data_IF_366120267557
#
_entry.id   IF_366120267557
#
_cell.length_a   1.000
_cell.length_b   1.000
_cell.length_c   1.000
_cell.angle_alpha   90.00
_cell.angle_beta   90.00
_cell.angle_gamma   90.00
#
_symmetry.space_group_name_H-M   'P 1'
#
loop_
_entity.id
_entity.type
_entity.pdbx_description
1 polymer ?
#
# COMPACT_ATOMS: atom_id res chain seq x y z
N UNK A 1 -41.57 -5.10 -13.32
CA UNK A 1 -42.38 -6.12 -13.57
C UNK A 1 -40.90 -7.09 -14.16
N UNK A 2 -41.50 -8.11 -13.66
CA UNK A 2 -40.43 -9.28 -13.60
C UNK A 2 -40.40 -10.20 -15.27
N UNK A 3 -39.61 -10.20 -16.14
CA UNK A 3 -39.84 -11.39 -17.02
C UNK A 3 -39.38 -12.76 -16.60
N UNK A 4 -40.16 -13.82 -16.29
CA UNK A 4 -39.41 -14.46 -16.43
C UNK A 4 -39.34 -15.43 -17.42
N UNK A 5 -38.15 -16.22 -17.60
CA UNK A 5 -37.88 -17.09 -18.61
C UNK A 5 -38.62 -18.18 -18.70
N UNK A 6 -39.20 -18.67 -20.05
CA UNK A 6 -39.44 -19.98 -19.87
C UNK A 6 -39.30 -20.89 -20.72
N UNK A 7 -38.28 -21.67 -20.32
CA UNK A 7 -38.08 -23.04 -20.85
C UNK A 7 -39.02 -23.59 -21.97
N UNK A 8 -38.52 -23.65 -23.29
CA UNK A 8 -38.90 -24.77 -24.44
C UNK A 8 -38.12 -25.90 -24.94
N UNK A 9 -39.02 -26.93 -24.08
CA UNK A 9 -38.50 -28.39 -24.42
C UNK A 9 -38.19 -28.95 -25.90
N UNK A 10 -36.81 -29.15 -25.68
CA UNK A 10 -36.71 -30.25 -27.09
C UNK A 10 -37.33 -31.20 -27.48
N UNK A 11 -37.27 -31.24 -29.32
CA UNK A 11 -37.94 -32.35 -29.66
C UNK A 11 -36.69 -32.93 -30.47
N UNK A 12 -36.68 -34.21 -30.45
CA UNK A 12 -35.70 -35.25 -31.17
C UNK A 12 -36.40 -35.25 -31.87
N UNK A 13 -35.73 -35.60 -33.84
CA UNK A 13 -35.26 -36.83 -34.85
C UNK A 13 -34.46 -36.08 -35.43
N UNK A 14 -33.63 -37.08 -36.23
CA UNK A 14 -33.89 -38.42 -36.07
C UNK A 14 -32.39 -39.12 -37.01
N UNK A 15 -31.69 -40.38 -36.82
CA UNK A 15 -30.76 -40.25 -37.24
C UNK A 15 -30.50 -40.12 -38.72
N UNK A 16 -29.12 -39.66 -38.75
CA UNK A 16 -28.38 -40.01 -39.86
C UNK A 16 -26.58 -39.33 -40.19
N UNK A 17 -25.83 -40.20 -39.79
CA UNK A 17 -24.46 -39.83 -39.86
C UNK A 17 -23.64 -40.35 -38.66
N UNK A 18 -23.33 -41.55 -38.17
CA UNK A 18 -22.04 -41.65 -37.54
C UNK A 18 -21.05 -40.92 -38.80
N UNK A 19 -19.58 -40.80 -38.39
CA UNK A 19 -18.43 -40.51 -38.77
C UNK A 19 -18.17 -39.00 -39.30
N UNK A 20 -18.68 -37.79 -38.63
CA UNK A 20 -17.82 -36.75 -38.84
C UNK A 20 -17.66 -35.87 -37.34
N UNK A 21 -18.02 -36.55 -36.04
CA UNK A 21 -18.90 -36.03 -35.05
C UNK A 21 -17.14 -35.90 -33.86
N UNK A 22 -16.18 -36.53 -34.60
CA UNK A 22 -14.93 -36.65 -33.29
C UNK A 22 -14.10 -35.70 -33.81
N UNK A 23 -13.76 -35.08 -35.11
CA UNK A 23 -13.07 -33.87 -35.40
C UNK A 23 -13.38 -32.58 -35.03
N UNK A 24 -15.12 -31.95 -35.30
CA UNK A 24 -15.65 -30.63 -34.82
C UNK A 24 -15.88 -30.59 -33.69
N UNK A 25 -16.14 -31.71 -32.73
CA UNK A 25 -15.87 -31.49 -31.34
C UNK A 25 -14.55 -31.38 -30.24
N UNK A 26 -13.07 -31.59 -30.98
CA UNK A 26 -11.72 -31.55 -30.55
C UNK A 26 -11.35 -30.27 -30.91
N UNK A 27 -11.77 -29.84 -32.57
CA UNK A 27 -11.72 -28.25 -33.04
C UNK A 27 -12.15 -27.31 -32.47
N UNK A 28 -13.56 -27.42 -31.45
CA UNK A 28 -14.63 -26.72 -30.76
C UNK A 28 -13.76 -25.80 -29.27
N UNK A 29 -13.21 -27.41 -28.84
CA UNK A 29 -12.82 -27.45 -27.60
C UNK A 29 -11.49 -26.69 -27.90
N UNK A 30 -10.42 -27.31 -28.26
CA UNK A 30 -9.37 -26.92 -28.97
C UNK A 30 -9.49 -25.52 -29.50
N UNK A 31 -10.44 -24.86 -30.08
CA UNK A 31 -10.31 -23.15 -30.41
C UNK A 31 -11.04 -22.24 -29.40
N UNK A 32 -11.53 -22.98 -28.59
CA UNK A 32 -12.07 -22.04 -26.92
C UNK A 32 -11.17 -22.07 -26.27
N UNK A 33 -10.14 -23.06 -25.92
CA UNK A 33 -9.20 -23.00 -25.27
C UNK A 33 -8.13 -22.40 -25.89
N UNK A 34 -7.57 -22.57 -26.87
CA UNK A 34 -6.53 -21.18 -27.70
C UNK A 34 -7.40 -20.23 -27.74
N UNK A 35 -8.48 -20.00 -27.80
CA UNK A 35 -8.68 -18.56 -27.81
C UNK A 35 -8.81 -18.08 -26.01
N UNK A 36 -9.11 -18.48 -25.50
CA UNK A 36 -8.70 -18.33 -23.70
C UNK A 36 -7.97 -18.38 -23.26
N UNK A 37 -6.56 -19.27 -23.77
CA UNK A 37 -5.23 -19.25 -23.59
C UNK A 37 -4.82 -17.99 -24.62
N UNK A 38 -5.10 -17.74 -25.63
CA UNK A 38 -4.63 -16.32 -26.15
C UNK A 38 -4.68 -15.24 -25.32
N UNK A 39 -5.85 -15.16 -25.37
CA UNK A 39 -6.52 -13.74 -24.10
C UNK A 39 -5.63 -13.59 -22.58
N UNK A 40 -5.80 -14.61 -21.94
CA UNK A 40 -4.74 -15.13 -20.58
C UNK A 40 -3.42 -14.46 -20.85
N UNK A 41 -2.62 -14.77 -22.08
CA UNK A 41 -1.55 -14.41 -22.83
C UNK A 41 -1.18 -13.02 -22.57
N UNK A 42 -2.31 -12.55 -23.33
CA UNK A 42 -2.37 -11.06 -24.39
C UNK A 42 -2.57 -10.23 -22.44
N UNK A 43 -3.58 -10.46 -21.39
CA UNK A 43 -3.40 -9.98 -20.70
C UNK A 43 -2.19 -10.14 -19.43
N UNK A 44 -1.47 -11.11 -19.36
CA UNK A 44 0.15 -11.53 -18.73
C UNK A 44 0.98 -10.99 -19.51
N UNK A 45 0.83 -10.86 -20.75
CA UNK A 45 2.03 -10.26 -21.96
C UNK A 45 1.77 -8.26 -21.12
N UNK A 46 0.40 -7.68 -20.81
CA UNK A 46 0.26 -6.60 -20.34
C UNK A 46 0.69 -6.21 -19.52
N UNK A 47 0.12 -7.01 -17.97
CA UNK A 47 0.53 -6.92 -16.80
C UNK A 47 2.47 -6.71 -16.53
N UNK A 48 2.95 -7.65 -17.38
CA UNK A 48 4.23 -8.05 -17.33
C UNK A 48 5.25 -6.70 -17.58
N UNK A 49 4.33 -5.97 -18.59
CA UNK A 49 5.06 -5.13 -19.19
C UNK A 49 4.61 -3.92 -18.75
N UNK A 50 3.33 -3.69 -17.58
CA UNK A 50 3.41 -2.41 -16.51
C UNK A 50 4.04 -2.56 -15.50
N UNK A 51 4.72 -3.70 -15.11
CA UNK A 51 5.31 -3.75 -13.91
C UNK A 51 6.60 -3.35 -14.42
N UNK A 52 7.27 -3.81 -15.92
CA UNK A 52 8.82 -3.77 -16.37
C UNK A 52 8.79 -2.76 -16.73
N UNK A 53 7.63 -1.75 -16.53
CA UNK A 53 7.96 0.06 -16.89
C UNK A 53 7.57 0.16 -16.10
N UNK A 54 7.73 -0.09 -14.94
CA UNK A 54 7.25 0.99 -13.33
C UNK A 54 8.40 1.25 -12.54
N UNK A 55 7.84 2.61 -12.29
CA UNK A 55 9.64 3.67 -12.18
C UNK A 55 9.83 3.26 -10.37
N UNK A 56 10.81 2.64 -9.94
CA UNK A 56 11.09 2.19 -8.00
C UNK A 56 11.82 3.01 -7.79
N UNK A 57 12.40 4.08 -8.91
CA UNK A 57 13.04 4.94 -8.37
C UNK A 57 12.92 5.60 -6.78
N UNK A 58 13.79 5.71 -6.02
CA UNK A 58 13.26 6.57 -4.89
C UNK A 58 12.99 7.95 -4.71
N UNK A 59 12.09 8.49 -4.33
CA UNK A 59 11.64 10.12 -3.87
C UNK A 59 12.45 10.35 -2.73
N UNK A 60 13.72 11.00 -2.85
CA UNK A 60 14.49 11.29 -1.15
C UNK A 60 13.33 12.54 -0.83
N UNK A 61 12.75 12.39 0.41
CA UNK A 61 12.08 13.51 1.25
C UNK A 61 12.69 14.67 1.49
N UNK A 62 12.04 15.90 0.91
CA UNK A 62 12.74 17.38 0.88
C UNK A 62 11.88 18.33 1.77
N UNK A 63 12.02 18.57 2.71
CA UNK A 63 11.89 19.74 3.59
C UNK A 63 11.93 20.89 2.87
N UNK A 64 10.76 21.91 2.16
CA UNK A 64 10.76 23.29 1.70
C UNK A 64 9.94 24.00 2.85
N UNK A 65 10.67 24.57 4.34
CA UNK A 65 9.74 24.99 5.08
C UNK A 65 10.90 25.78 5.58
N UNK A 66 11.05 26.89 5.88
CA UNK A 66 11.32 28.04 6.72
C UNK A 66 11.54 27.06 8.34
N UNK A 67 12.49 27.91 9.51
CA UNK A 67 12.90 26.93 10.76
C UNK A 67 11.64 27.61 11.27
N UNK A 68 11.05 28.95 11.09
CA UNK A 68 9.98 28.95 12.00
C UNK A 68 8.56 28.41 11.33
N UNK A 69 8.05 27.84 10.45
CA UNK A 69 6.99 27.22 9.74
C UNK A 69 7.30 25.82 10.53
N UNK A 70 8.57 25.12 10.52
CA UNK A 70 8.54 24.00 10.91
C UNK A 70 8.68 23.77 12.31
N UNK A 71 8.78 24.92 13.81
CA UNK A 71 8.19 25.32 14.75
C UNK A 71 6.96 25.53 14.65
N UNK A 72 5.91 25.81 14.07
CA UNK A 72 4.93 25.88 13.96
C UNK A 72 4.04 24.20 13.81
N UNK A 73 4.84 23.43 13.15
CA UNK A 73 4.49 21.66 12.73
C UNK A 73 4.56 21.20 13.86
N UNK A 74 5.73 21.09 14.53
CA UNK A 74 6.76 20.50 15.44
C UNK A 74 5.36 20.80 16.94
N UNK A 75 4.91 22.17 17.31
CA UNK A 75 3.93 22.53 18.24
C UNK A 75 2.43 22.02 17.81
N UNK A 76 2.22 21.60 16.72
CA UNK A 76 0.99 21.13 16.58
C UNK A 76 0.99 19.50 16.87
N UNK A 77 2.19 18.84 16.05
CA UNK A 77 1.99 17.33 16.13
C UNK A 77 2.63 17.36 17.72
N UNK A 78 3.03 17.77 18.25
CA UNK A 78 3.51 17.65 19.86
C UNK A 78 2.16 18.20 21.17
N UNK A 79 0.99 18.74 20.19
CA UNK A 79 -0.21 19.32 20.92
C UNK A 79 -1.17 17.75 20.95
N UNK A 80 -0.59 16.59 19.66
CA UNK A 80 -1.28 15.85 19.65
C UNK A 80 -1.10 14.43 20.39
N UNK A 81 0.72 14.43 20.32
CA UNK A 81 0.78 13.23 21.36
C UNK A 81 0.41 13.81 22.69
N UNK A 82 0.08 14.91 23.24
CA UNK A 82 0.30 15.16 24.65
C UNK A 82 -1.11 15.23 24.83
N UNK A 83 -2.40 15.04 23.82
CA UNK A 83 -3.63 14.73 24.10
C UNK A 83 -4.69 16.23 23.97
N UNK A 84 -3.71 17.14 23.83
CA UNK A 84 -4.38 18.38 23.60
C UNK A 84 -5.19 18.91 22.90
N UNK A 85 -4.66 18.54 21.40
CA UNK A 85 -5.07 18.76 20.01
C UNK A 85 -5.64 17.26 19.27
N UNK A 86 -7.29 17.00 19.25
CA UNK A 86 -7.81 15.82 18.33
C UNK A 86 -7.06 15.78 16.96
N UNK A 87 -7.02 14.80 16.64
CA UNK A 87 -6.80 14.27 15.27
C UNK A 87 -8.22 14.16 13.93
N UNK A 88 -8.24 15.00 13.38
CA UNK A 88 -9.63 14.63 12.31
C UNK A 88 -9.29 13.57 11.74
N UNK A 89 -10.09 12.35 11.85
CA UNK A 89 -10.18 10.90 11.02
C UNK A 89 -11.15 11.09 9.97
N UNK A 90 -10.97 10.39 8.74
CA UNK A 90 -11.90 10.61 7.39
C UNK A 90 -13.64 10.77 7.85
N UNK A 91 -13.88 10.77 8.79
CA UNK A 91 -15.24 11.10 8.88
C UNK A 91 -15.75 12.25 9.87
N UNK A 92 -14.57 12.84 9.64
CA UNK A 92 -14.25 14.14 10.55
C UNK A 92 -15.19 14.22 12.01
N UNK A 93 -14.65 12.88 12.81
CA UNK A 93 -14.84 12.75 13.99
C UNK A 93 -13.45 12.84 14.46
N UNK A 94 -13.56 13.62 15.77
CA UNK A 94 -12.29 13.89 16.58
C UNK A 94 -11.89 12.74 17.22
N UNK A 95 -10.28 12.41 17.06
CA UNK A 95 -9.81 11.50 17.79
C UNK A 95 -8.77 11.63 18.47
N UNK A 96 -8.43 10.82 19.54
CA UNK A 96 -7.22 11.71 20.27
C UNK A 96 -5.63 9.94 20.34
N UNK A 97 -4.54 10.93 20.38
CA UNK A 97 -4.02 9.93 20.13
C UNK A 97 -3.72 8.74 20.64
N UNK A 98 -4.23 8.79 22.30
CA UNK A 98 -4.01 7.73 22.55
C UNK A 98 -5.75 6.54 22.12
N UNK A 99 -6.02 7.09 21.81
CA UNK A 99 -7.56 5.92 20.92
C UNK A 99 -6.86 5.67 19.69
N UNK A 100 -5.63 5.95 18.48
CA UNK A 100 -5.43 5.37 17.40
C UNK A 100 -5.35 3.69 17.66
N UNK A 101 -5.53 2.97 16.52
CA UNK A 101 -5.07 1.90 16.54
C UNK A 101 -3.71 1.66 16.67
N UNK A 102 -3.22 0.61 17.60
CA UNK A 102 -2.23 0.48 17.90
C UNK A 102 -1.47 1.13 18.89
N UNK A 103 -1.64 2.76 18.83
CA UNK A 103 -1.13 3.63 19.79
C UNK A 103 -2.39 3.66 21.12
N UNK A 104 -1.75 2.79 21.80
CA UNK A 104 -2.59 2.94 23.71
C UNK A 104 -2.01 3.56 24.62
N UNK A 105 -0.79 4.04 24.33
CA UNK A 105 0.03 4.94 24.76
C UNK A 105 0.03 6.60 25.31
N UNK A 106 0.15 6.96 26.42
CA UNK A 106 0.35 7.89 27.30
C UNK A 106 0.94 8.83 26.64
N UNK A 107 1.10 10.26 26.62
CA UNK A 107 2.28 11.34 27.29
C UNK A 107 3.64 10.45 27.53
N UNK A 108 3.30 10.23 28.65
CA UNK A 108 4.34 9.85 30.35
C UNK A 108 5.15 8.96 29.67
N UNK A 109 4.44 7.59 29.18
CA UNK A 109 4.78 6.70 28.81
C UNK A 109 6.15 6.91 27.10
N UNK A 110 5.44 8.13 26.74
CA UNK A 110 6.74 8.76 25.56
C UNK A 110 7.77 9.24 26.19
N UNK A 111 7.55 10.08 26.66
CA UNK A 111 8.75 11.03 27.27
C UNK A 111 9.72 10.09 28.04
N UNK A 112 8.98 8.73 28.76
CA UNK A 112 10.28 7.56 29.02
C UNK A 112 11.29 7.18 27.98
N UNK A 113 10.33 6.88 27.14
CA UNK A 113 10.90 6.23 25.99
C UNK A 113 11.42 7.17 24.89
N UNK A 114 11.76 8.72 24.96
CA UNK A 114 11.88 9.23 24.28
C UNK A 114 13.41 9.25 23.00
N UNK A 115 14.13 8.44 23.79
CA UNK A 115 15.39 8.30 23.17
C UNK A 115 15.37 6.76 22.35
N UNK A 116 14.41 5.58 22.75
CA UNK A 116 13.95 4.51 21.88
C UNK A 116 14.27 5.01 20.49
N UNK A 117 14.92 3.82 19.36
CA UNK A 117 14.45 3.84 18.33
C UNK A 117 14.25 2.41 17.88
N UNK A 118 13.30 1.90 18.45
CA UNK A 118 12.49 0.25 18.38
C UNK A 118 11.53 0.43 18.29
N UNK A 119 10.36 -0.61 17.72
CA UNK A 119 9.45 -0.96 18.35
C UNK A 119 8.89 -0.98 19.61
N UNK A 120 7.47 -0.70 19.77
CA UNK A 120 6.24 0.34 19.35
C UNK A 120 7.20 1.84 19.83
N UNK A 121 8.07 2.45 19.29
CA UNK A 121 8.41 3.80 19.23
C UNK A 121 9.13 4.48 18.16
N UNK A 122 8.80 3.96 16.89
CA UNK A 122 9.34 4.34 15.84
C UNK A 122 8.23 5.88 15.03
N UNK A 123 9.26 6.67 14.49
CA UNK A 123 8.66 8.08 14.33
C UNK A 123 9.35 8.50 13.21
N UNK A 124 8.42 9.02 12.28
CA UNK A 124 9.19 9.51 11.05
C UNK A 124 8.54 11.15 10.84
N UNK A 125 8.94 12.33 10.55
CA UNK A 125 9.22 13.56 10.73
C UNK A 125 10.00 14.23 9.52
N UNK A 126 9.14 14.40 8.05
CA UNK A 126 10.15 14.58 6.76
C UNK A 126 9.13 14.49 5.99
N UNK A 127 9.12 14.94 4.55
CA UNK A 127 8.17 14.72 3.45
C UNK A 127 7.78 13.63 2.98
N UNK A 128 6.99 13.11 3.53
CA UNK A 128 6.45 12.17 3.65
C UNK A 128 5.22 11.58 2.52
N UNK A 129 4.84 12.63 1.91
CA UNK A 129 4.03 12.64 0.45
C UNK A 129 4.49 13.48 -0.46
N UNK A 130 5.44 14.00 -0.11
CA UNK A 130 6.23 14.83 -1.32
C UNK A 130 5.86 16.22 -1.77
N UNK A 131 5.32 16.72 -0.90
CA UNK A 131 4.33 18.67 -0.80
C UNK A 131 5.58 18.99 -0.38
N UNK A 132 6.60 18.86 -0.12
CA UNK A 132 7.70 19.53 0.98
C UNK A 132 7.03 20.30 2.71
N UNK A 133 6.23 20.13 2.70
CA UNK A 133 5.88 20.12 4.59
C UNK A 133 6.30 18.60 4.93
N UNK A 134 6.33 18.56 6.64
CA UNK A 134 6.87 17.24 7.22
C UNK A 134 5.61 17.04 7.56
N UNK A 135 5.10 15.78 7.64
CA UNK A 135 4.32 14.72 8.17
C UNK A 135 4.69 14.10 9.51
N UNK A 136 3.79 13.70 10.21
CA UNK A 136 4.20 12.88 11.36
C UNK A 136 3.37 11.07 10.84
N UNK A 137 4.41 10.55 11.00
CA UNK A 137 4.39 9.24 10.69
C UNK A 137 4.81 8.34 12.03
N UNK A 138 3.71 7.81 12.66
CA UNK A 138 3.83 7.07 14.15
C UNK A 138 3.63 5.37 13.54
N UNK A 139 4.56 4.46 14.02
CA UNK A 139 4.76 2.86 13.62
C UNK A 139 4.55 2.53 15.47
N UNK A 140 3.43 2.08 15.59
CA UNK A 140 3.09 1.48 16.87
C UNK A 140 2.37 0.40 16.89
N UNK A 141 2.35 -0.39 15.76
CA UNK A 141 1.85 -1.58 15.38
C UNK A 141 0.55 -1.63 14.36
N UNK A 142 0.62 -0.19 13.68
CA UNK A 142 -0.05 0.38 12.71
C UNK A 142 0.96 1.87 12.12
N UNK A 143 1.03 1.63 10.95
CA UNK A 143 1.71 2.66 10.57
C UNK A 143 0.64 3.43 10.39
N UNK A 144 0.43 5.03 10.97
CA UNK A 144 -0.03 6.06 10.78
C UNK A 144 0.56 7.62 10.14
N UNK A 145 -0.07 8.21 9.01
CA UNK A 145 0.51 9.13 9.02
C UNK A 145 -0.56 10.66 9.49
N UNK A 146 0.06 11.00 10.31
CA UNK A 146 -0.45 12.65 10.61
C UNK A 146 -0.20 14.13 9.32
N UNK A 147 -1.32 14.79 9.06
CA UNK A 147 -0.92 15.89 8.43
C UNK A 147 -1.39 17.06 9.04
N UNK A 148 -0.75 17.99 8.51
CA UNK A 148 -1.04 19.24 9.69
C UNK A 148 -1.58 20.47 8.71
N UNK A 149 -2.48 20.77 8.50
CA UNK A 149 -3.26 22.01 7.75
C UNK A 149 -3.24 23.56 8.53
N UNK A 150 -1.84 24.32 8.24
CA UNK A 150 -1.69 25.28 9.03
C UNK A 150 -2.76 26.78 9.22
N UNK A 151 -3.47 26.42 7.72
CA UNK A 151 -4.74 27.61 7.11
C UNK A 151 -5.97 27.27 8.00
N UNK A 152 -5.95 26.05 8.48
CA UNK A 152 -7.15 25.67 9.17
C UNK A 152 -7.04 25.01 10.68
N UNK A 153 -5.47 25.14 11.31
CA UNK A 153 -5.73 24.71 12.61
C UNK A 153 -5.59 22.78 12.05
N UNK A 154 -5.74 22.49 11.88
CA UNK A 154 -6.60 21.00 11.77
C UNK A 154 -5.45 19.83 11.32
N UNK A 155 -5.64 18.96 11.86
CA UNK A 155 -4.31 17.76 11.77
C UNK A 155 -5.46 16.87 11.65
N UNK A 156 -5.00 15.89 10.77
CA UNK A 156 -5.86 15.30 9.89
C UNK A 156 -4.75 13.41 9.55
N UNK A 157 -5.91 12.26 9.44
CA UNK A 157 -5.05 10.79 9.09
C UNK A 157 -4.74 10.85 8.00
N UNK A 158 -4.17 11.25 7.21
CA UNK A 158 -3.59 11.19 5.21
C UNK A 158 -3.49 9.54 4.98
N UNK A 159 -2.92 9.04 6.18
CA UNK A 159 -2.50 7.33 5.94
C UNK A 159 -2.92 6.52 6.96
N UNK A 160 -3.67 5.28 7.28
CA UNK A 160 -3.55 3.97 7.83
C UNK A 160 -3.19 2.72 7.62
N UNK A 161 -2.33 2.44 7.67
CA UNK A 161 -1.32 1.26 7.38
C UNK A 161 -1.65 0.02 8.38
N UNK A 162 -1.04 -1.30 7.91
CA UNK A 162 -1.28 -2.18 8.75
C UNK A 162 0.44 -2.14 10.02
N UNK A 163 0.70 -3.02 10.41
CA UNK A 163 1.86 -3.41 11.05
C UNK A 163 3.16 -3.94 9.86
N UNK A 164 4.05 -3.29 10.20
CA UNK A 164 5.76 -3.80 9.98
C UNK A 164 5.71 -3.09 8.42
N UNK A 165 5.21 -2.21 7.76
CA UNK A 165 5.01 -1.21 6.46
C UNK A 165 5.70 -0.30 6.60
N UNK A 166 6.78 -0.05 5.87
CA UNK A 166 7.94 0.61 6.34
C UNK A 166 8.07 2.05 4.66
N UNK A 167 8.50 3.32 5.31
CA UNK A 167 8.47 4.13 4.12
C UNK A 167 9.71 3.72 3.68
N UNK A 168 9.91 4.29 2.34
CA UNK A 168 10.80 3.78 1.21
C UNK A 168 11.35 5.51 0.38
N UNK A 169 10.58 6.57 0.57
CA UNK A 169 10.79 7.31 0.05
C UNK A 169 9.35 8.57 0.38
N UNK A 170 9.17 9.80 -0.07
CA UNK A 170 8.26 10.25 -0.23
C UNK A 170 6.98 9.74 -0.88
N UNK A 171 5.83 9.94 -0.67
CA UNK A 171 4.56 8.72 -1.66
C UNK A 171 5.22 7.33 -1.11
N UNK A 172 6.03 6.97 -1.20
CA UNK A 172 6.18 5.63 -1.38
C UNK A 172 6.71 4.55 0.01
N UNK A 173 5.98 3.45 0.38
CA UNK A 173 5.77 2.61 1.64
C UNK A 173 5.87 1.21 0.66
N UNK A 174 6.45 0.08 1.18
CA UNK A 174 6.51 -1.07 1.31
C UNK A 174 6.08 -1.92 2.69
N UNK A 175 5.19 -2.98 1.97
CA UNK A 175 4.42 -3.88 3.15
C UNK A 175 5.29 -5.41 3.20
N UNK A 176 5.70 -6.23 3.59
CA UNK A 176 5.74 -6.93 3.44
C UNK A 176 5.04 -8.33 4.73
N UNK A 177 4.72 -9.37 3.80
CA UNK A 177 3.82 -10.20 4.87
C UNK A 177 3.83 -11.39 4.64
N UNK A 178 4.65 -12.48 5.02
CA UNK A 178 4.89 -13.85 5.11
C UNK A 178 3.51 -14.54 5.73
N UNK A 179 2.79 -15.58 4.92
CA UNK A 179 2.19 -16.34 5.70
C UNK A 179 2.12 -17.82 4.90
N UNK A 180 2.47 -18.26 6.10
CA UNK A 180 3.05 -19.81 6.03
C UNK A 180 4.32 -19.94 5.04
N UNK A 181 3.89 -20.75 3.90
CA UNK A 181 4.06 -21.01 2.51
C UNK A 181 4.61 -20.08 1.50
N UNK A 182 3.37 -18.77 1.80
CA UNK A 182 2.87 -17.91 0.77
C UNK A 182 3.83 -16.39 1.02
N UNK A 183 4.20 -15.79 0.60
CA UNK A 183 4.52 -14.07 0.74
C UNK A 183 4.60 -13.32 0.25
N UNK A 184 3.85 -12.23 0.76
CA UNK A 184 3.71 -10.76 -0.26
C UNK A 184 4.16 -9.88 -0.17
N UNK A 185 5.00 -9.17 -0.99
CA UNK A 185 5.53 -7.43 -1.03
C UNK A 185 4.79 -6.72 -1.95
N UNK A 186 3.77 -5.71 -1.43
CA UNK A 186 3.09 -4.50 -1.97
C UNK A 186 3.76 -3.25 -1.99
N UNK A 187 3.73 -2.83 -2.89
CA UNK A 187 4.49 -1.71 -3.09
C UNK A 187 3.09 -0.55 -3.21
N UNK A 188 2.73 0.63 -2.04
CA UNK A 188 1.71 1.43 -2.02
C UNK A 188 2.24 2.89 -2.32
N UNK A 189 1.73 3.60 -2.84
CA UNK A 189 2.58 5.02 -3.79
C UNK A 189 1.32 5.66 -3.54
N UNK A 190 1.54 7.22 -3.32
CA UNK A 190 0.81 8.68 -3.07
C UNK A 190 0.56 8.69 -4.59
N UNK A 191 -0.99 8.68 -5.28
CA UNK A 191 -1.27 9.09 -6.61
C UNK A 191 -1.21 10.32 -6.28
N UNK A 192 -1.45 11.17 -8.25
CA UNK A 192 -1.62 12.47 -7.96
C UNK A 192 -2.92 13.00 -7.47
N UNK A 193 -4.01 11.90 -6.87
CA UNK A 193 -5.31 12.65 -6.32
C UNK A 193 -5.04 12.38 -5.03
N UNK A 194 -3.88 12.60 -4.62
CA UNK A 194 -2.96 12.81 -2.84
C UNK A 194 -4.15 11.29 -1.91
N UNK A 195 -4.52 9.98 -2.95
CA UNK A 195 -4.33 9.10 -2.26
C UNK A 195 -3.55 7.82 -2.52
N UNK A 196 -3.08 7.04 -1.27
CA UNK A 196 -2.54 6.33 -1.57
C UNK A 196 -3.10 5.07 -1.99
N UNK A 197 -2.47 3.92 -3.11
CA UNK A 197 -2.76 3.04 -3.95
C UNK A 197 -1.65 2.13 -3.93
N UNK A 198 -2.42 0.42 -3.25
CA UNK A 198 -1.74 -0.80 -3.68
C UNK A 198 -1.03 -0.71 -5.17
N UNK A 199 -0.33 -0.11 -5.38
CA UNK A 199 0.33 0.25 -6.97
C UNK A 199 0.51 -1.40 -7.54
N UNK A 200 1.46 -1.93 -6.63
CA UNK A 200 1.59 -3.39 -7.08
C UNK A 200 1.96 -4.64 -5.78
N UNK A 201 1.17 -5.46 -6.04
CA UNK A 201 1.82 -6.95 -5.11
C UNK A 201 2.26 -7.83 -6.03
N UNK A 202 3.60 -8.53 -5.18
CA UNK A 202 3.85 -9.48 -5.77
C UNK A 202 4.08 -10.86 -4.53
N UNK A 203 3.59 -11.89 -5.02
CA UNK A 203 3.32 -13.31 -4.51
C UNK A 203 4.10 -14.21 -4.96
N UNK A 204 4.90 -14.56 -3.85
CA UNK A 204 5.34 -15.67 -4.10
C UNK A 204 4.83 -17.18 -3.20
N UNK A 205 4.73 -18.47 -3.89
CA UNK A 205 3.84 -19.40 -2.77
C UNK A 205 4.20 -20.65 -3.81
N UNK A 206 4.74 -21.89 -3.23
CA UNK A 206 5.09 -23.22 -3.23
C UNK A 206 5.69 -23.23 -4.78
N UNK A 207 6.45 -21.98 -5.01
CA UNK A 207 7.63 -22.28 -6.17
C UNK A 207 6.55 -21.71 -7.19
N UNK A 208 5.62 -20.83 -7.32
CA UNK A 208 4.44 -19.92 -7.81
C UNK A 208 4.98 -18.83 -7.58
N UNK A 209 4.78 -17.84 -9.04
CA UNK A 209 4.99 -16.42 -9.12
C UNK A 209 4.02 -15.76 -9.43
N UNK A 210 3.18 -14.65 -8.42
CA UNK A 210 2.08 -13.96 -9.25
C UNK A 210 2.19 -12.15 -8.93
N UNK A 211 1.71 -11.44 -10.24
CA UNK A 211 2.00 -10.01 -10.23
C UNK A 211 0.51 -9.87 -10.21
N UNK A 212 0.27 -8.85 -9.58
CA UNK A 212 -0.97 -7.61 -8.96
C UNK A 212 -0.64 -6.19 -9.59
N UNK A 213 -1.26 -5.64 -9.91
CA UNK A 213 -1.66 -4.11 -9.91
C UNK A 213 -2.89 -3.79 -9.89
N UNK A 214 -3.23 -2.29 -9.59
CA UNK A 214 -3.81 -1.65 -9.15
C UNK A 214 -5.54 -1.87 -10.06
N UNK A 215 -5.22 -2.23 -10.96
CA UNK A 215 -5.71 -2.61 -12.41
C UNK A 215 -6.16 -4.42 -12.37
N UNK A 216 -5.09 -4.94 -12.43
CA UNK A 216 -5.26 -6.16 -12.67
C UNK A 216 -4.66 -7.28 -11.26
N UNK A 217 -5.24 -7.91 -11.19
CA UNK A 217 -5.15 -9.04 -9.94
C UNK A 217 -5.17 -10.24 -10.19
N UNK A 218 -3.59 -10.63 -9.94
CA UNK A 218 -3.27 -11.89 -9.30
C UNK A 218 -3.03 -13.04 -10.55
N UNK A 219 -1.88 -12.25 -11.98
CA UNK A 219 -1.20 -13.01 -12.87
C UNK A 219 -0.63 -13.59 -12.76
N UNK A 220 -0.12 -15.01 -12.87
CA UNK A 220 0.89 -15.98 -12.80
C UNK A 220 1.93 -15.60 -13.88
N UNK A 221 3.04 -15.92 -13.49
CA UNK A 221 4.41 -15.16 -14.62
C UNK A 221 5.33 -16.43 -14.32
N UNK A 222 6.14 -17.29 -15.19
CA UNK A 222 7.66 -17.60 -15.63
C UNK A 222 8.25 -16.80 -14.58
N UNK A 223 9.54 -17.67 -13.81
CA UNK A 223 10.60 -17.44 -12.76
C UNK A 223 11.19 -16.34 -13.88
N UNK A 224 11.95 -16.34 -15.30
CA UNK A 224 12.41 -15.98 -15.88
C UNK A 224 12.01 -14.39 -16.00
N UNK A 225 10.45 -14.14 -15.93
CA UNK A 225 9.68 -12.86 -16.09
C UNK A 225 9.86 -12.04 -14.74
N UNK A 226 9.72 -13.44 -13.57
CA UNK A 226 9.67 -12.47 -12.33
C UNK A 226 11.11 -12.02 -12.02
N UNK A 227 11.98 -12.61 -12.27
CA UNK A 227 13.48 -12.01 -11.84
C UNK A 227 13.22 -10.82 -12.68
N UNK A 228 13.18 -10.59 -13.72
CA UNK A 228 13.46 -9.39 -14.68
C UNK A 228 12.83 -8.11 -14.13
N UNK A 229 11.45 -8.40 -13.73
CA UNK A 229 10.17 -7.05 -13.70
C UNK A 229 10.15 -6.96 -11.43
N UNK A 230 11.06 -7.89 -11.35
CA UNK A 230 10.87 -7.77 -9.73
C UNK A 230 12.53 -7.00 -8.91
N UNK A 231 13.49 -7.40 -9.97
CA UNK A 231 14.82 -6.89 -9.17
C UNK A 231 14.67 -5.60 -9.24
N UNK A 232 14.33 -4.41 -10.10
CA UNK A 232 14.69 -3.32 -9.13
C UNK A 232 13.44 -2.39 -7.90
N UNK A 233 12.34 -3.31 -8.36
CA UNK A 233 11.79 -3.02 -6.98
C UNK A 233 12.23 -3.52 -5.51
N UNK A 234 12.87 -4.96 -5.50
CA UNK A 234 13.70 -5.46 -4.55
C UNK A 234 14.90 -4.64 -4.51
N UNK A 235 15.61 -4.16 -5.42
CA UNK A 235 16.45 -3.27 -5.06
C UNK A 235 16.20 -2.07 -4.24
N UNK A 236 14.88 -1.56 -4.51
CA UNK A 236 14.53 -0.21 -3.89
C UNK A 236 14.50 -0.85 -2.70
N UNK A 237 13.46 -1.56 -1.75
CA UNK A 237 13.47 -2.33 -0.32
C UNK A 237 14.60 -2.23 0.29
N UNK A 238 16.14 -2.29 -0.30
CA UNK A 238 17.17 -2.12 0.78
C UNK A 238 17.10 -1.16 1.27
N UNK A 239 16.42 0.06 0.86
CA UNK A 239 16.29 1.62 1.07
C UNK A 239 15.69 1.82 1.94
N UNK A 240 15.77 2.62 3.30
CA UNK A 240 14.64 2.72 3.76
C UNK A 240 15.02 4.25 4.37
N UNK A 241 13.78 4.95 4.48
CA UNK A 241 13.80 6.34 5.41
C UNK A 241 13.70 6.09 6.42
N UNK A 242 15.03 6.64 7.23
CA UNK A 242 15.66 6.34 8.40
C UNK A 242 14.44 6.93 10.21
N UNK A 243 13.91 6.24 10.56
CA UNK A 243 13.53 6.43 11.82
C UNK A 243 14.00 7.52 12.80
N UNK A 244 13.29 8.23 13.29
CA UNK A 244 13.38 9.61 13.99
C UNK A 244 13.37 9.16 15.77
N UNK A 245 13.84 9.39 16.84
CA UNK A 245 13.19 9.10 17.90
C UNK A 245 12.37 10.60 18.37
N UNK A 246 11.95 10.54 19.20
CA UNK A 246 10.94 11.75 19.96
C UNK A 246 12.04 13.03 20.10
N UNK A 247 12.84 12.55 20.82
CA UNK A 247 14.27 13.08 21.75
C UNK A 247 14.53 14.13 19.91
N UNK A 248 15.20 13.18 19.28
CA UNK A 248 15.81 13.52 17.84
C UNK A 248 14.74 14.67 17.22
N UNK A 249 13.60 14.62 17.24
CA UNK A 249 12.10 14.99 16.98
C UNK A 249 12.05 16.91 17.49
N UNK A 250 11.52 16.33 18.64
CA UNK A 250 11.17 17.47 19.50
C UNK A 250 11.94 18.31 20.10
N UNK A 251 13.34 17.46 20.68
CA UNK A 251 14.46 17.94 21.61
C UNK A 251 14.01 18.51 23.11
N UNK A 252 14.14 20.03 22.95
CA UNK A 252 14.16 20.42 24.28
C UNK A 252 12.54 21.21 23.88
N UNK A 253 11.78 21.26 23.02
CA UNK A 253 10.29 21.02 23.23
C UNK A 253 9.31 20.23 23.88
N UNK A 254 10.04 19.28 24.18
CA UNK A 254 9.42 17.96 24.65
C UNK A 254 9.28 18.55 26.60
N UNK A 255 10.22 19.60 26.91
CA UNK A 255 10.02 20.32 28.34
C UNK A 255 11.35 19.64 29.80
N UNK A 256 12.19 19.44 29.34
CA UNK A 256 12.76 18.42 30.03
C UNK A 256 12.86 19.91 31.78
N UNK A 257 11.96 19.30 32.44
CA UNK A 257 11.78 19.81 34.05
C UNK A 257 12.87 18.93 34.86
#
# INVERSE_FOLDING_TARGET
MKKQYRMKKVLYMGSSMLLAGLSCAVWISDIQENRQESVQKTYTDIVYNAVKNMDFTIKEPYLDITPEEEMIYKKAYLSVLKGEAPIQNRWDEPVYYKDLNGAKKEYAELLKNRFVREFPYLYYYDDLDGDGKPELGIDHGCLQILDYEPDSDLICVSYVGSSGQKFLGAGQIWDHLELDKTCYDTYIYLNSDNDWEETLTLAYSDGQYYLETALYHRFAVEKEQWVEVTGPFFEMTQKRLLQKTLDEFFGEQLGYG
#
